data_IF_121780934158
#
_entry.id   IF_121780934158
#
_cell.length_a   1.000
_cell.length_b   1.000
_cell.length_c   1.000
_cell.angle_alpha   90.00
_cell.angle_beta   90.00
_cell.angle_gamma   90.00
#
_symmetry.space_group_name_H-M   'P 1'
#
loop_
_entity.id
_entity.type
_entity.pdbx_description
1 polymer ?
#
# COMPACT_ATOMS: atom_id res chain seq x y z
N UNK A 1 -0.68 5.33 -26.24
CA UNK A 1 -0.73 5.91 -25.16
C UNK A 1 -2.11 6.74 -25.02
N UNK A 2 -2.86 5.98 -24.19
CA UNK A 2 -4.18 6.46 -23.76
C UNK A 2 -4.24 8.00 -22.93
N UNK A 3 -4.44 9.46 -23.77
CA UNK A 3 -4.20 10.10 -23.26
C UNK A 3 -5.70 10.20 -21.87
N UNK A 4 -5.72 10.33 -20.34
CA UNK A 4 -6.19 10.10 -19.92
C UNK A 4 -7.88 11.23 -20.31
N UNK A 5 -8.83 10.47 -20.32
CA UNK A 5 -10.31 11.45 -20.96
C UNK A 5 -10.47 12.10 -19.22
N UNK A 6 -11.22 13.37 -19.51
CA UNK A 6 -12.27 14.08 -18.69
C UNK A 6 -12.57 12.79 -17.51
N UNK A 7 -13.51 11.85 -18.01
CA UNK A 7 -13.91 10.64 -17.00
C UNK A 7 -13.16 9.96 -16.37
N UNK A 8 -11.99 9.66 -17.01
CA UNK A 8 -10.91 8.67 -16.21
C UNK A 8 -10.70 9.35 -15.17
N UNK A 9 -9.92 10.99 -15.33
CA UNK A 9 -9.43 11.65 -14.23
C UNK A 9 -10.59 11.94 -13.39
N UNK A 10 -11.65 11.98 -13.68
CA UNK A 10 -13.06 12.12 -12.83
C UNK A 10 -13.18 10.87 -11.24
N UNK A 11 -13.12 9.87 -12.14
CA UNK A 11 -13.17 8.82 -11.34
C UNK A 11 -11.82 8.36 -10.49
N UNK A 12 -11.11 8.89 -11.29
CA UNK A 12 -9.69 8.54 -10.01
C UNK A 12 -9.58 9.70 -9.14
N UNK A 13 -10.22 10.89 -9.01
CA UNK A 13 -10.39 12.02 -8.01
C UNK A 13 -11.20 11.24 -7.03
N UNK A 14 -12.74 10.91 -7.67
CA UNK A 14 -13.74 10.28 -6.41
C UNK A 14 -13.04 9.09 -5.99
N UNK A 15 -12.14 8.36 -6.39
CA UNK A 15 -11.53 7.09 -5.61
C UNK A 15 -10.39 7.84 -4.55
N UNK A 16 -9.40 8.69 -4.64
CA UNK A 16 -8.90 9.35 -4.20
C UNK A 16 -9.45 9.72 -2.61
N UNK A 17 -11.00 10.82 -3.08
CA UNK A 17 -11.62 11.36 -2.13
C UNK A 17 -11.92 10.10 -0.97
N UNK A 18 -12.43 8.81 -1.27
CA UNK A 18 -12.99 7.72 -0.65
C UNK A 18 -11.98 7.15 0.29
N UNK A 19 -10.73 7.46 -0.15
CA UNK A 19 -9.78 6.16 0.18
C UNK A 19 -8.95 7.42 1.59
N UNK A 20 -9.13 8.70 1.02
CA UNK A 20 -8.38 9.69 1.88
C UNK A 20 -9.15 10.79 2.79
N UNK A 21 -10.59 10.91 2.38
CA UNK A 21 -11.49 11.48 3.17
C UNK A 21 -11.36 12.91 1.87
N UNK A 22 -12.63 13.42 1.88
CA UNK A 22 -13.49 14.84 1.31
C UNK A 22 -12.07 16.01 2.03
N UNK A 23 -12.17 15.79 3.27
CA UNK A 23 -11.78 16.68 3.98
C UNK A 23 -9.94 17.09 3.61
N UNK A 24 -9.28 16.09 3.62
CA UNK A 24 -7.82 15.89 3.63
C UNK A 24 -7.11 15.88 2.33
N UNK A 25 -8.01 15.43 1.35
CA UNK A 25 -7.35 15.46 -0.01
C UNK A 25 -7.05 17.15 -0.20
N UNK A 26 -8.39 18.14 -0.18
CA UNK A 26 -7.71 19.87 -0.19
C UNK A 26 -6.82 20.19 0.55
N UNK A 27 -6.94 19.46 1.88
CA UNK A 27 -5.78 20.06 2.96
C UNK A 27 -4.20 19.86 2.42
N UNK A 28 -4.02 18.37 1.74
CA UNK A 28 -2.50 18.04 1.49
C UNK A 28 -2.96 18.78 0.17
N UNK A 29 -3.08 19.17 -0.50
CA UNK A 29 -2.77 20.07 -2.02
C UNK A 29 -2.64 21.27 -2.05
N UNK A 30 -3.27 21.78 -0.68
CA UNK A 30 -3.33 23.29 -0.82
C UNK A 30 -1.95 23.37 -0.48
N UNK A 31 -1.29 22.25 0.91
CA UNK A 31 0.02 22.42 1.99
C UNK A 31 1.22 21.99 0.31
N UNK A 32 0.78 21.23 -0.52
CA UNK A 32 1.60 21.18 -1.67
C UNK A 32 1.60 22.46 -2.81
N UNK A 33 0.41 22.77 -2.77
CA UNK A 33 0.38 24.41 -3.51
C UNK A 33 1.09 25.12 -2.93
N UNK A 34 1.47 25.47 -1.62
CA UNK A 34 2.02 26.53 -0.78
C UNK A 34 3.24 26.47 -1.18
N UNK A 35 4.03 25.06 -1.11
CA UNK A 35 5.45 24.74 -1.10
C UNK A 35 5.86 24.50 -2.56
N UNK A 36 5.43 24.39 -3.55
CA UNK A 36 5.52 24.69 -5.16
C UNK A 36 5.70 25.99 -5.63
N UNK A 37 4.57 26.54 -5.18
CA UNK A 37 4.41 28.59 -5.06
C UNK A 37 5.50 28.89 -4.75
N UNK A 38 6.39 28.72 -3.40
CA UNK A 38 7.43 28.96 -2.89
C UNK A 38 8.66 28.47 -3.54
N UNK A 39 8.79 27.16 -3.50
CA UNK A 39 10.16 26.80 -4.63
C UNK A 39 10.41 27.57 -5.88
N UNK A 40 8.52 27.69 -6.45
CA UNK A 40 8.74 28.15 -7.83
C UNK A 40 9.01 30.00 -7.70
N UNK A 41 9.00 30.77 -6.90
CA UNK A 41 9.21 31.97 -6.41
C UNK A 41 10.71 31.97 -6.58
N UNK A 42 11.26 30.94 -5.28
CA UNK A 42 12.81 30.87 -4.85
C UNK A 42 13.43 30.95 -6.23
N UNK A 43 12.83 29.48 -6.95
CA UNK A 43 13.54 29.28 -8.67
C UNK A 43 14.01 30.42 -9.38
N UNK A 44 12.56 31.04 -9.19
CA UNK A 44 13.11 32.56 -9.98
C UNK A 44 13.99 33.66 -10.01
N UNK A 45 13.72 33.83 -8.64
CA UNK A 45 14.15 34.98 -7.64
C UNK A 45 15.65 34.81 -7.94
N UNK A 46 15.98 33.42 -7.79
CA UNK A 46 17.82 33.10 -7.48
C UNK A 46 18.17 33.06 -9.15
N UNK A 47 17.30 32.59 -9.83
CA UNK A 47 17.66 33.05 -11.25
C UNK A 47 17.97 34.22 -11.85
N UNK A 48 17.11 34.97 -11.44
CA UNK A 48 17.49 36.30 -11.60
C UNK A 48 18.47 37.16 -10.94
N UNK A 49 18.98 37.01 -9.74
CA UNK A 49 19.96 37.69 -9.44
C UNK A 49 21.33 37.12 -9.71
N UNK A 50 21.06 35.35 -10.36
CA UNK A 50 22.23 34.84 -11.05
C UNK A 50 22.42 35.43 -11.99
N UNK A 51 21.74 36.06 -12.82
CA UNK A 51 21.31 36.60 -14.03
C UNK A 51 22.02 37.88 -14.40
N UNK A 52 21.88 38.66 -12.95
CA UNK A 52 22.05 40.34 -12.93
C UNK A 52 23.01 40.44 -12.70
N UNK A 53 24.03 39.10 -11.76
CA UNK A 53 25.39 39.27 -10.87
C UNK A 53 26.71 38.82 -12.01
N UNK A 54 26.59 37.14 -12.29
CA UNK A 54 27.46 36.65 -13.25
C UNK A 54 27.23 36.92 -14.90
N UNK A 55 26.18 37.52 -15.39
CA UNK A 55 25.99 37.75 -16.46
C UNK A 55 25.27 36.92 -17.44
N UNK A 56 24.61 36.87 -18.75
CA UNK A 56 23.92 36.55 -19.47
C UNK A 56 24.56 34.99 -19.46
N UNK A 57 25.59 34.32 -19.04
CA UNK A 57 26.53 33.20 -19.90
C UNK A 57 26.26 32.16 -19.11
N UNK A 58 25.86 32.16 -17.92
CA UNK A 58 25.19 30.96 -16.94
C UNK A 58 24.01 30.67 -16.84
N UNK A 59 23.00 31.67 -17.69
CA UNK A 59 21.48 31.43 -17.40
C UNK A 59 21.12 30.05 -18.37
N UNK A 60 22.20 29.89 -19.38
CA UNK A 60 22.36 28.67 -20.36
C UNK A 60 22.22 27.83 -20.50
N UNK A 61 22.91 27.20 -18.91
CA UNK A 61 23.85 26.08 -18.86
C UNK A 61 23.01 25.40 -17.73
N UNK A 62 21.73 26.29 -17.14
CA UNK A 62 21.07 25.47 -15.87
C UNK A 62 19.69 25.00 -16.25
N UNK A 63 19.20 25.17 -17.72
CA UNK A 63 17.88 24.70 -18.45
C UNK A 63 18.23 23.82 -19.10
N UNK A 64 19.12 23.28 -20.05
CA UNK A 64 19.21 22.32 -20.63
C UNK A 64 19.81 21.01 -19.74
N UNK A 65 20.31 20.85 -18.84
CA UNK A 65 20.48 19.56 -18.29
C UNK A 65 19.87 19.45 -17.23
N UNK A 66 19.16 20.04 -16.64
CA UNK A 66 18.43 19.91 -15.08
C UNK A 66 16.85 19.00 -15.41
N UNK A 67 17.20 17.72 -15.87
CA UNK A 67 15.61 17.19 -15.49
C UNK A 67 15.88 17.04 -14.33
N UNK A 68 14.88 17.31 -13.23
CA UNK A 68 14.70 17.01 -11.93
C UNK A 68 15.33 15.37 -11.82
N UNK A 69 14.79 14.38 -12.55
CA UNK A 69 14.99 13.30 -12.27
C UNK A 69 16.26 12.43 -12.46
N UNK A 70 16.88 13.28 -13.36
CA UNK A 70 18.44 12.53 -13.52
C UNK A 70 19.56 13.15 -12.52
N UNK A 71 19.28 14.82 -12.46
CA UNK A 71 19.59 15.42 -10.87
C UNK A 71 19.73 14.94 -9.65
N UNK A 72 18.35 14.46 -9.23
CA UNK A 72 18.35 13.58 -7.69
C UNK A 72 18.82 11.91 -8.10
N UNK A 73 19.06 11.37 -9.28
CA UNK A 73 19.20 10.40 -9.51
C UNK A 73 20.68 10.24 -9.35
N UNK A 74 21.81 11.22 -9.74
CA UNK A 74 22.82 11.33 -9.75
C UNK A 74 23.54 12.21 -8.32
N UNK A 75 22.59 12.63 -7.95
CA UNK A 75 23.32 13.66 -6.61
C UNK A 75 22.90 12.74 -5.63
N UNK A 76 21.75 12.05 -5.12
CA UNK A 76 20.95 11.52 -4.49
C UNK A 76 21.72 9.74 -4.50
N UNK A 77 21.74 9.04 -5.50
CA UNK A 77 22.28 8.31 -5.55
C UNK A 77 23.78 7.76 -5.78
N UNK A 78 24.92 8.79 -6.15
CA UNK A 78 26.00 8.74 -5.61
C UNK A 78 26.48 8.96 -4.72
N UNK A 79 25.66 10.16 -3.70
CA UNK A 79 25.91 10.39 -2.28
C UNK A 79 25.45 9.58 -1.36
N UNK A 80 24.19 8.76 -1.57
CA UNK A 80 23.99 8.43 -0.70
C UNK A 80 23.49 6.58 -1.09
N UNK A 81 24.39 5.85 -2.32
CA UNK A 81 24.30 5.08 -2.56
C UNK A 81 24.88 3.38 -1.50
N UNK A 82 25.76 4.10 -0.76
CA UNK A 82 25.92 2.93 0.10
C UNK A 82 24.25 3.07 1.27
N UNK A 83 24.15 3.89 1.83
CA UNK A 83 23.53 4.03 2.76
C UNK A 83 21.64 3.94 2.36
N UNK A 84 21.71 3.94 1.43
CA UNK A 84 20.31 3.26 0.61
C UNK A 84 20.50 1.92 0.14
N UNK A 85 21.58 1.03 0.17
CA UNK A 85 21.61 -0.30 -0.41
C UNK A 85 21.36 -0.67 0.97
N UNK A 86 22.26 -0.53 1.97
CA UNK A 86 21.88 -0.95 3.34
C UNK A 86 20.68 -0.90 3.80
N UNK A 87 20.09 0.10 3.50
CA UNK A 87 18.29 0.12 4.07
C UNK A 87 17.36 -0.50 3.33
N UNK A 88 17.49 -0.89 1.97
CA UNK A 88 17.40 -1.92 1.20
C UNK A 88 17.62 -3.27 1.33
N UNK A 89 18.52 -3.86 1.84
CA UNK A 89 18.44 -5.27 2.13
C UNK A 89 18.08 -5.25 3.40
N UNK A 90 18.32 -4.28 4.64
CA UNK A 90 17.44 -4.61 5.87
C UNK A 90 16.02 -4.73 5.74
N UNK A 91 15.65 -3.96 4.78
CA UNK A 91 13.67 -3.86 4.16
C UNK A 91 13.66 -4.90 3.39
N UNK A 92 14.36 -5.90 2.79
CA UNK A 92 14.73 -7.20 2.11
C UNK A 92 14.30 -7.95 3.09
N UNK A 93 15.04 -7.80 4.28
CA UNK A 93 15.80 -9.47 5.40
C UNK A 93 14.14 -9.01 6.23
N UNK A 94 13.90 -8.28 6.82
CA UNK A 94 12.97 -7.78 7.58
C UNK A 94 11.02 -8.48 6.87
N UNK A 95 11.28 -7.90 5.29
CA UNK A 95 10.17 -8.75 4.46
C UNK A 95 10.16 -10.39 4.53
N UNK A 96 11.26 -10.36 4.18
CA UNK A 96 11.24 -12.06 3.75
C UNK A 96 11.09 -13.00 5.54
N UNK A 97 11.60 -12.31 6.05
CA UNK A 97 11.22 -13.26 7.89
C UNK A 97 9.90 -12.81 7.97
N UNK A 98 9.03 -11.52 7.28
CA UNK A 98 7.25 -11.31 8.05
C UNK A 98 6.87 -12.14 6.65
N UNK A 99 7.29 -12.62 5.52
CA UNK A 99 6.64 -13.84 4.53
C UNK A 99 6.70 -15.22 5.22
N UNK A 100 8.05 -15.47 5.74
CA UNK A 100 7.87 -16.91 6.10
C UNK A 100 7.28 -17.11 7.15
N UNK A 101 7.33 -15.91 8.48
CA UNK A 101 6.59 -16.11 9.64
C UNK A 101 4.81 -15.90 9.18
N UNK A 102 4.36 -15.24 8.32
CA UNK A 102 3.18 -15.21 7.99
C UNK A 102 2.66 -16.66 7.27
N UNK A 103 3.75 -17.30 6.36
CA UNK A 103 3.66 -18.65 5.88
C UNK A 103 3.39 -20.21 7.24
N UNK A 104 4.42 -19.68 7.80
CA UNK A 104 4.25 -20.57 9.12
C UNK A 104 2.84 -20.47 10.02
N UNK A 105 2.37 -19.52 10.12
CA UNK A 105 1.38 -19.39 11.00
C UNK A 105 0.13 -19.32 9.89
N UNK A 106 -0.20 -19.30 9.03
CA UNK A 106 -0.99 -20.06 7.92
C UNK A 106 -0.85 -21.38 7.85
N UNK A 107 -0.13 -22.13 8.07
CA UNK A 107 -0.22 -23.51 7.69
C UNK A 107 -0.63 -24.14 9.05
N UNK A 108 0.34 -23.26 10.49
CA UNK A 108 -0.43 -23.99 11.04
C UNK A 108 -1.71 -23.97 11.85
N UNK A 109 -2.57 -22.76 11.12
CA UNK A 109 -3.54 -22.40 11.28
C UNK A 109 -4.44 -23.20 9.98
N UNK A 110 -4.41 -23.44 9.09
CA UNK A 110 -4.52 -24.56 8.33
C UNK A 110 -4.77 -25.75 8.87
N UNK A 111 -3.56 -26.17 9.36
CA UNK A 111 -3.46 -27.63 10.41
C UNK A 111 -4.62 -27.96 11.55
N UNK A 112 -4.66 -26.45 12.33
CA UNK A 112 -5.72 -26.20 13.21
C UNK A 112 -6.99 -26.54 13.05
N UNK A 113 -7.48 -25.70 12.04
CA UNK A 113 -8.81 -25.41 10.84
C UNK A 113 -8.94 -27.31 10.60
N UNK A 114 -8.47 -27.96 10.17
CA UNK A 114 -8.49 -29.12 9.54
C UNK A 114 -9.13 -30.02 10.76
N UNK A 115 -7.79 -29.97 11.81
CA UNK A 115 -7.90 -30.97 12.66
C UNK A 115 -9.48 -30.50 13.60
N UNK A 116 -10.07 -29.83 13.74
CA UNK A 116 -11.62 -29.55 14.18
C UNK A 116 -11.95 -29.18 13.62
N UNK A 117 -12.10 -29.34 12.00
CA UNK A 117 -12.77 -30.05 11.26
C UNK A 117 -13.29 -31.78 11.11
N UNK A 118 -11.80 -32.20 11.52
CA UNK A 118 -12.01 -33.79 11.54
C UNK A 118 -12.93 -34.46 12.83
N UNK A 119 -12.49 -33.22 13.72
CA UNK A 119 -12.74 -33.88 15.24
C UNK A 119 -14.36 -33.38 15.21
N UNK A 120 -14.78 -32.22 14.86
CA UNK A 120 -16.76 -32.30 14.70
C UNK A 120 -16.64 -33.26 13.60
N UNK A 121 -16.17 -33.57 12.59
CA UNK A 121 -17.08 -34.63 11.35
C UNK A 121 -17.13 -36.19 12.49
N UNK A 122 -16.12 -36.43 12.87
CA UNK A 122 -15.94 -37.61 14.13
C UNK A 122 -16.91 -37.45 15.60
N UNK A 123 -17.22 -36.28 15.84
CA UNK A 123 -18.29 -36.11 16.66
C UNK A 123 -19.73 -36.14 16.05
N UNK A 124 -19.96 -36.03 14.46
CA UNK A 124 -21.24 -36.03 14.09
C UNK A 124 -21.30 -37.37 13.64
N UNK A 125 -20.30 -38.23 13.06
CA UNK A 125 -20.52 -39.54 12.54
C UNK A 125 -21.13 -40.18 14.19
N UNK A 126 -20.55 -39.99 15.24
CA UNK A 126 -20.48 -40.47 16.70
C UNK A 126 -21.99 -40.06 16.95
N UNK A 127 -22.70 -38.70 16.95
CA UNK A 127 -23.95 -38.21 17.21
C UNK A 127 -25.18 -39.04 16.12
N UNK A 128 -24.61 -39.44 15.35
CA UNK A 128 -25.66 -40.22 14.32
C UNK A 128 -25.71 -41.74 14.69
N UNK A 129 -24.09 -42.07 14.86
CA UNK A 129 -24.59 -43.55 15.18
C UNK A 129 -25.39 -44.17 16.71
N UNK A 130 -25.58 -42.79 17.51
CA UNK A 130 -26.08 -42.93 18.94
C UNK A 130 -27.52 -42.74 18.59
N UNK A 131 -27.91 -41.91 17.49
CA UNK A 131 -28.96 -42.00 17.29
C UNK A 131 -29.95 -42.84 16.79
N UNK A 132 -29.04 -43.92 16.31
CA UNK A 132 -29.44 -45.10 15.62
C UNK A 132 -29.91 -46.44 16.27
N UNK A 133 -29.03 -46.54 17.62
CA UNK A 133 -29.28 -47.42 18.92
C UNK A 133 -30.35 -47.32 19.74
N UNK A 134 -30.87 -45.64 19.79
CA UNK A 134 -31.86 -45.06 20.69
C UNK A 134 -33.11 -44.90 20.23
N UNK A 135 -33.83 -45.58 19.17
CA UNK A 135 -35.51 -45.51 19.22
C UNK A 135 -36.26 -46.09 20.44
N UNK A 136 -36.26 -45.40 21.15
CA UNK A 136 -37.85 -45.65 22.18
C UNK A 136 -39.15 -45.71 21.60
N UNK A 137 -39.87 -46.54 21.61
CA UNK A 137 -41.44 -46.81 20.84
C UNK A 137 -41.80 -45.84 20.98
N UNK A 138 -42.65 -45.33 19.98
CA UNK A 138 -43.81 -44.43 19.69
C UNK A 138 -45.13 -44.71 21.03
N UNK A 139 -45.22 -43.52 21.97
CA UNK A 139 -46.70 -43.22 22.66
C UNK A 139 -47.59 -43.36 21.70
N UNK A 140 -48.67 -44.19 21.87
CA UNK A 140 -49.89 -44.86 21.34
C UNK A 140 -51.01 -43.54 22.33
N UNK A 141 -51.43 -42.94 21.72
CA UNK A 141 -52.60 -42.04 22.13
C UNK A 141 -54.06 -42.32 22.22
N UNK A 142 -54.29 -43.86 21.71
CA UNK A 142 -55.66 -44.35 21.07
C UNK A 142 -56.03 -45.39 22.37
N UNK A 143 -54.85 -45.05 23.45
CA UNK A 143 -55.29 -46.13 24.96
C UNK A 143 -56.42 -44.98 26.10
N UNK A 144 -57.58 -44.92 25.94
CA UNK A 144 -58.71 -44.55 26.61
C UNK A 144 -59.61 -45.05 26.70
#
# INVERSE_FOLDING_TARGET
>A
MSMASPTEIAVLIIIAVVMFGPEKVPQYARKAARVFHYLRNIANNTRDHLREDLGPKYADLEIQDLNPKNFVRKYVLEEFREDIDGIKSDLSDVRDDITDVRSDLRSATGDAVDAVDDARSSASATSVAVAERTIPTPFDLEAT
#
